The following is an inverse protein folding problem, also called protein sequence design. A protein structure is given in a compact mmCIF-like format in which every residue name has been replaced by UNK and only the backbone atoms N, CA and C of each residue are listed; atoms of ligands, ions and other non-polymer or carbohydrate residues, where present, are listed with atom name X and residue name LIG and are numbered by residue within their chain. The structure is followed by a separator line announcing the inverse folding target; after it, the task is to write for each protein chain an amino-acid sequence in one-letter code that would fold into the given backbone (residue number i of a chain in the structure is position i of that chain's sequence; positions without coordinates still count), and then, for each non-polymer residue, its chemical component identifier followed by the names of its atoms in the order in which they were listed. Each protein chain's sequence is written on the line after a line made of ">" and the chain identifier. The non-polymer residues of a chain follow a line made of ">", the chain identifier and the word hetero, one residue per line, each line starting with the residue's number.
data_IF_577885665940
#
_entry.id   IF_577885665940
#
_cell.length_a   1.000
_cell.length_b   1.000
_cell.length_c   1.000
_cell.angle_alpha   90.00
_cell.angle_beta   90.00
_cell.angle_gamma   90.00
#
_symmetry.space_group_name_H-M   'P 1'
#
loop_
_entity.id
_entity.type
_entity.pdbx_description
1 polymer ?
#
# COMPACT_ATOMS: atom_id res chain seq x y z
N UNK A 1 45.56 39.73 -6.61
CA UNK A 1 43.61 39.88 -6.39
C UNK A 1 43.66 38.50 -7.38
N UNK A 2 42.83 37.51 -6.45
CA UNK A 2 42.09 36.44 -6.66
C UNK A 2 41.37 36.39 -7.10
N UNK A 3 40.99 35.87 -8.03
CA UNK A 3 39.48 35.15 -9.11
C UNK A 3 39.06 33.88 -8.34
N UNK A 4 38.42 34.25 -7.52
CA UNK A 4 37.13 33.35 -7.39
C UNK A 4 35.91 32.96 -8.42
N UNK A 5 36.62 32.10 -9.01
CA UNK A 5 35.63 31.13 -10.20
C UNK A 5 34.72 30.69 -8.99
N UNK A 6 33.11 31.78 -9.25
CA UNK A 6 32.00 30.87 -8.78
C UNK A 6 31.84 29.67 -9.79
N UNK A 7 31.64 28.28 -9.32
CA UNK A 7 31.27 27.28 -10.05
C UNK A 7 29.64 27.23 -9.94
N UNK A 8 29.16 27.89 -10.78
CA UNK A 8 27.87 27.63 -11.13
C UNK A 8 27.59 25.94 -11.41
N UNK A 9 27.68 25.18 -10.30
CA UNK A 9 27.09 23.92 -10.42
C UNK A 9 25.37 24.07 -10.86
N UNK A 10 25.03 24.32 -11.97
CA UNK A 10 23.68 23.79 -12.73
C UNK A 10 23.58 22.23 -11.96
N UNK A 11 22.23 22.09 -11.86
CA UNK A 11 21.97 20.75 -10.94
C UNK A 11 22.69 19.62 -12.46
N UNK A 12 23.16 18.63 -11.49
CA UNK A 12 23.56 17.66 -12.67
C UNK A 12 22.54 16.68 -13.05
N UNK A 13 22.33 17.00 -14.14
CA UNK A 13 21.06 16.05 -14.91
C UNK A 13 21.10 14.71 -14.92
N UNK A 14 21.49 14.16 -13.61
CA UNK A 14 21.68 12.67 -13.43
C UNK A 14 20.22 11.95 -14.31
N UNK A 15 20.61 11.31 -15.62
CA UNK A 15 19.65 10.38 -16.20
C UNK A 15 19.04 9.77 -15.33
N UNK A 16 18.16 9.49 -14.98
CA UNK A 16 17.02 8.57 -14.11
C UNK A 16 17.19 7.20 -15.14
N UNK A 17 17.94 6.50 -14.43
CA UNK A 17 17.47 4.35 -14.81
C UNK A 17 16.13 4.46 -14.37
N UNK A 18 15.48 2.79 -15.33
CA UNK A 18 14.64 2.37 -14.97
C UNK A 18 14.56 2.20 -13.29
N UNK A 19 15.28 1.67 -11.99
CA UNK A 19 15.48 1.79 -10.66
C UNK A 19 15.18 2.46 -10.25
N UNK A 20 15.30 4.01 -10.47
CA UNK A 20 15.06 5.06 -10.30
C UNK A 20 14.16 5.69 -10.47
N UNK A 21 13.73 5.47 -11.79
CA UNK A 21 12.10 5.85 -11.80
C UNK A 21 10.99 4.71 -11.51
N UNK A 22 11.60 3.56 -11.45
CA UNK A 22 10.65 2.98 -10.37
C UNK A 22 10.67 3.34 -8.80
N UNK A 23 11.70 3.47 -8.26
CA UNK A 23 11.71 4.36 -6.78
C UNK A 23 10.48 5.57 -6.73
N UNK A 24 10.76 6.18 -7.41
CA UNK A 24 10.00 7.62 -7.73
C UNK A 24 8.47 7.35 -7.59
N UNK A 25 8.21 6.32 -8.39
CA UNK A 25 6.77 5.63 -8.92
C UNK A 25 6.30 5.47 -7.62
N UNK A 26 6.84 4.65 -7.08
CA UNK A 26 6.46 3.70 -5.38
C UNK A 26 6.11 4.81 -4.42
N UNK A 27 7.28 6.03 -4.29
CA UNK A 27 7.45 6.86 -3.37
C UNK A 27 5.89 8.30 -3.64
N UNK A 28 5.78 8.12 -5.10
CA UNK A 28 4.72 8.76 -5.15
C UNK A 28 3.34 7.94 -4.68
N UNK A 29 3.44 6.70 -4.91
CA UNK A 29 1.99 5.65 -4.38
C UNK A 29 2.32 5.68 -2.54
N UNK A 30 3.73 5.32 -2.10
CA UNK A 30 3.32 5.70 -1.05
C UNK A 30 3.60 6.65 0.21
N UNK A 31 3.96 7.37 -0.45
CA UNK A 31 4.66 9.17 0.03
C UNK A 31 5.86 8.34 0.69
N UNK A 32 6.19 7.23 1.81
CA UNK A 32 7.01 6.88 2.06
C UNK A 32 7.85 6.01 2.09
N UNK A 33 8.94 5.13 2.29
CA UNK A 33 9.65 4.03 2.48
C UNK A 33 10.66 4.24 2.97
N UNK A 34 11.44 2.76 3.89
CA UNK A 34 12.35 3.06 4.54
C UNK A 34 13.56 2.58 3.81
N UNK A 35 15.14 2.57 4.07
CA UNK A 35 16.05 2.26 3.32
C UNK A 35 16.02 0.79 3.33
N UNK A 36 15.70 0.15 4.12
CA UNK A 36 15.27 -1.53 4.29
C UNK A 36 14.19 -1.97 3.00
N UNK A 37 13.47 -1.04 2.83
CA UNK A 37 12.23 -1.14 1.99
C UNK A 37 13.18 -1.50 0.11
N UNK A 38 14.02 0.21 0.03
CA UNK A 38 14.71 0.12 -0.79
C UNK A 38 15.57 -0.64 -1.28
N UNK A 39 16.35 -1.22 -0.20
CA UNK A 39 17.83 -2.29 -0.54
C UNK A 39 17.03 -3.88 -0.63
N UNK A 40 15.67 -3.89 0.02
CA UNK A 40 15.15 -4.87 -0.63
C UNK A 40 14.39 -5.12 -1.69
N UNK A 41 14.04 -4.45 -1.95
CA UNK A 41 12.41 -3.95 -3.64
C UNK A 41 13.17 -3.56 -4.57
N UNK A 42 13.92 -1.89 -4.62
CA UNK A 42 14.39 -1.17 -5.58
C UNK A 42 15.76 -1.62 -5.89
N UNK A 43 16.57 -2.18 -4.74
CA UNK A 43 18.10 -2.56 -5.43
C UNK A 43 18.48 -4.13 -4.69
N UNK A 44 17.74 -5.05 -5.16
CA UNK A 44 18.33 -6.36 -4.44
C UNK A 44 19.14 -7.07 -5.06
N UNK A 45 20.07 -6.09 -5.89
CA UNK A 45 21.40 -7.09 -6.30
C UNK A 45 22.39 -5.88 -6.09
N UNK A 46 22.56 -4.83 -5.46
CA UNK A 46 24.04 -4.50 -5.06
C UNK A 46 23.68 -4.46 -3.38
N UNK A 47 24.87 -4.32 -3.05
CA UNK A 47 25.43 -4.19 -1.70
C UNK A 47 24.83 -2.64 -1.21
N UNK A 48 24.18 -2.95 0.33
CA UNK A 48 23.43 -2.15 1.07
C UNK A 48 24.63 -0.79 1.10
N UNK A 49 25.57 -0.63 1.19
CA UNK A 49 26.68 0.68 0.49
C UNK A 49 25.97 1.29 -0.43
N UNK A 50 26.23 0.29 -1.46
CA UNK A 50 25.81 1.18 -3.13
C UNK A 50 24.65 1.57 -2.75
N UNK A 51 23.47 0.79 -2.26
CA UNK A 51 21.92 1.75 -2.35
C UNK A 51 22.26 3.09 -1.71
N UNK A 52 23.25 2.67 -0.17
CA UNK A 52 23.22 4.49 0.30
C UNK A 52 24.04 5.61 -0.53
N UNK A 53 24.63 5.07 -1.26
CA UNK A 53 25.67 5.78 -2.38
C UNK A 53 24.58 6.17 -3.45
N UNK A 54 23.96 5.57 -4.13
CA UNK A 54 22.55 5.81 -5.05
C UNK A 54 21.82 6.76 -4.70
N UNK A 55 21.08 6.60 -3.12
CA UNK A 55 19.96 7.47 -2.40
C UNK A 55 20.62 8.83 -2.29
N UNK A 56 22.02 8.79 -1.56
CA UNK A 56 22.48 10.09 -1.53
C UNK A 56 22.80 10.96 -2.65
N UNK A 57 23.07 10.53 -4.19
CA UNK A 57 23.03 10.99 -5.54
C UNK A 57 21.56 11.72 -5.68
N UNK A 58 20.48 10.42 -5.55
CA UNK A 58 19.12 11.24 -5.51
C UNK A 58 18.70 12.37 -4.71
N UNK A 59 19.07 11.89 -3.99
CA UNK A 59 18.95 13.28 -2.93
C UNK A 59 19.56 14.74 -3.12
N UNK A 60 20.97 14.36 -3.34
CA UNK A 60 22.01 15.64 -3.66
C UNK A 60 21.25 16.31 -4.92
N UNK A 61 20.56 15.42 -5.94
CA UNK A 61 19.90 16.25 -6.98
C UNK A 61 18.71 16.55 -7.09
N UNK A 62 17.98 16.02 -5.64
CA UNK A 62 16.93 17.08 -5.60
C UNK A 62 15.48 15.92 -5.61
N UNK A 63 15.49 14.79 -6.17
CA UNK A 63 14.92 14.01 -6.33
C UNK A 63 14.02 13.73 -5.20
N UNK A 64 14.74 13.30 -4.17
CA UNK A 64 14.20 12.59 -3.26
C UNK A 64 14.67 13.39 -1.73
N UNK A 65 13.85 13.23 -0.38
CA UNK A 65 14.47 13.82 0.65
C UNK A 65 14.46 13.02 1.50
N UNK A 66 15.33 13.18 3.08
CA UNK A 66 15.16 12.29 3.41
C UNK A 66 15.64 12.68 4.90
N UNK A 67 14.85 12.25 6.24
CA UNK A 67 14.83 12.38 7.33
C UNK A 67 14.81 10.94 8.09
N UNK A 68 15.23 11.52 9.75
CA UNK A 68 15.36 10.07 10.81
C UNK A 68 13.56 10.27 11.53
N UNK A 69 13.13 8.97 11.39
CA UNK A 69 12.22 8.46 12.72
C UNK A 69 12.27 8.15 13.49
N UNK A 70 11.54 8.14 14.90
CA UNK A 70 12.22 7.05 15.64
C UNK A 70 10.99 5.92 15.46
N UNK A 71 11.59 4.73 15.72
CA UNK A 71 11.10 3.63 15.53
C UNK A 71 11.14 2.41 16.53
N UNK A 72 9.90 2.17 17.41
CA UNK A 72 10.05 1.12 18.56
C UNK A 72 10.06 0.03 18.04
N UNK A 73 10.66 -0.79 18.25
CA UNK A 73 10.83 -2.21 18.33
C UNK A 73 10.29 -3.01 19.18
N UNK A 74 9.94 -2.50 20.34
CA UNK A 74 9.39 -2.76 21.46
C UNK A 74 10.57 -3.51 22.49
N UNK A 75 11.49 -3.31 22.24
CA UNK A 75 12.78 -3.19 23.18
C UNK A 75 13.81 -2.05 23.31
N UNK A 76 13.72 -1.40 22.19
CA UNK A 76 14.70 -0.30 21.76
C UNK A 76 13.95 0.84 21.16
N UNK A 77 14.40 1.91 20.94
CA UNK A 77 13.91 3.29 20.12
C UNK A 77 15.25 3.32 19.10
N UNK A 78 15.00 2.96 18.17
CA UNK A 78 15.82 2.98 17.10
C UNK A 78 15.22 4.02 16.00
N UNK A 79 16.14 5.10 15.74
CA UNK A 79 15.88 6.05 14.40
C UNK A 79 16.62 5.09 12.78
N UNK A 80 15.43 5.20 12.37
CA UNK A 80 14.98 4.53 10.64
C UNK A 80 15.49 5.65 10.18
N UNK A 81 16.04 6.00 8.82
CA UNK A 81 16.04 6.86 7.89
C UNK A 81 14.97 6.37 6.70
N UNK A 82 14.18 7.37 6.70
CA UNK A 82 12.85 7.50 5.59
C UNK A 82 12.80 8.47 4.77
N UNK A 83 12.53 8.18 3.76
CA UNK A 83 12.60 8.95 1.94
C UNK A 83 11.82 8.98 1.58
N UNK A 84 11.28 10.35 0.57
CA UNK A 84 10.11 10.84 0.19
C UNK A 84 10.40 11.43 -1.10
N UNK A 85 9.54 11.82 -1.72
CA UNK A 85 9.63 12.49 -3.04
C UNK A 85 10.05 14.43 -2.45
N UNK A 86 11.00 15.03 -3.05
CA UNK A 86 11.34 16.13 -3.30
C UNK A 86 10.99 16.94 -4.84
N UNK A 87 11.36 17.69 -4.52
CA UNK A 87 10.63 18.69 -5.74
C UNK A 87 10.41 18.35 -7.35
N UNK A 88 12.41 17.40 -7.81
CA UNK A 88 12.31 17.15 -8.84
C UNK A 88 12.13 16.00 -9.30
N UNK A 89 11.76 15.16 -8.34
CA UNK A 89 11.10 13.75 -8.05
C UNK A 89 9.65 13.50 -8.09
N UNK A 90 8.66 14.80 -8.01
CA UNK A 90 7.81 15.38 -8.47
C UNK A 90 7.15 15.48 -9.65
N UNK A 91 8.13 16.46 -10.40
CA UNK A 91 7.93 16.81 -11.46
C UNK A 91 8.19 15.71 -12.30
N UNK A 92 9.12 14.52 -12.22
CA UNK A 92 9.87 13.23 -12.96
C UNK A 92 8.23 12.91 -13.21
N UNK A 93 7.72 12.69 -12.00
CA UNK A 93 6.48 11.29 -11.60
C UNK A 93 5.27 12.06 -12.40
N UNK A 94 5.11 13.51 -12.34
CA UNK A 94 3.84 14.24 -13.34
C UNK A 94 4.78 14.02 -14.66
N UNK A 95 6.32 13.94 -15.77
CA UNK A 95 6.27 13.85 -16.56
C UNK A 95 5.75 12.31 -17.25
N UNK A 96 6.41 11.47 -16.10
CA UNK A 96 6.17 10.24 -16.09
C UNK A 96 4.45 9.48 -16.71
N UNK A 97 3.75 10.26 -15.83
CA UNK A 97 2.36 9.75 -15.58
C UNK A 97 1.34 10.75 -16.50
N UNK A 98 1.60 11.72 -16.92
CA UNK A 98 1.21 12.95 -16.90
C UNK A 98 0.08 13.94 -16.16
N UNK A 99 0.07 13.38 -15.23
CA UNK A 99 -0.66 14.06 -14.05
C UNK A 99 0.30 14.09 -12.60
N UNK A 100 0.28 14.70 -11.98
CA UNK A 100 0.76 14.65 -10.32
C UNK A 100 -0.47 15.64 -9.65
N UNK A 101 -1.11 15.19 -8.49
CA UNK A 101 -1.74 15.57 -7.78
C UNK A 101 -1.01 15.55 -6.32
N UNK A 102 0.28 15.68 -6.92
CA UNK A 102 1.12 15.80 -5.49
C UNK A 102 1.11 17.05 -4.40
N UNK A 103 0.68 16.86 -3.21
CA UNK A 103 1.04 17.46 -2.46
C UNK A 103 1.90 17.15 -1.12
N UNK A 104 2.81 18.64 -1.13
CA UNK A 104 3.88 18.91 -0.48
C UNK A 104 2.98 18.23 1.22
N UNK A 105 2.32 19.01 1.54
CA UNK A 105 1.94 18.66 3.17
C UNK A 105 1.38 17.06 3.45
N UNK A 106 1.42 16.23 2.33
CA UNK A 106 1.36 14.61 2.89
C UNK A 106 2.55 14.25 3.10
N UNK A 107 3.95 14.95 2.99
CA UNK A 107 5.08 14.79 3.57
C UNK A 107 5.46 14.97 4.90
N UNK A 108 4.05 16.50 5.31
CA UNK A 108 3.97 16.14 7.36
C UNK A 108 3.22 15.52 7.70
N UNK A 109 3.87 14.59 8.99
CA UNK A 109 3.04 13.66 9.00
C UNK A 109 3.93 13.31 10.41
N UNK A 110 3.10 12.79 11.63
CA UNK A 110 3.41 11.59 12.59
C UNK A 110 4.09 10.92 12.18
N UNK A 111 5.10 10.44 13.24
CA UNK A 111 5.65 9.12 13.07
C UNK A 111 4.80 7.97 13.10
N UNK A 112 4.19 7.76 13.46
CA UNK A 112 2.76 6.66 13.87
C UNK A 112 2.71 6.76 12.28
N UNK A 113 2.46 7.64 11.49
CA UNK A 113 1.33 7.42 10.52
C UNK A 113 2.55 7.15 9.06
N UNK A 114 3.66 7.72 9.30
CA UNK A 114 4.95 7.12 9.00
C UNK A 114 4.90 5.69 8.56
N UNK A 115 5.33 5.20 10.03
CA UNK A 115 5.41 3.65 10.46
C UNK A 115 4.62 2.78 9.78
N UNK A 116 3.21 3.28 9.81
CA UNK A 116 2.11 2.71 8.86
C UNK A 116 2.00 2.53 7.40
N UNK A 117 2.36 3.58 6.66
CA UNK A 117 2.36 3.83 5.12
C UNK A 117 4.05 3.12 4.91
N UNK A 118 4.86 2.63 5.74
CA UNK A 118 6.21 1.85 5.03
C UNK A 118 5.69 0.59 6.04
N UNK A 119 4.96 0.00 6.25
CA UNK A 119 4.62 -1.04 6.66
C UNK A 119 3.81 -1.65 5.36
N UNK A 120 2.53 -0.50 4.64
CA UNK A 120 1.89 -0.54 3.88
C UNK A 120 2.78 -1.06 2.24
N UNK A 121 3.63 -0.17 2.36
CA UNK A 121 4.92 -0.02 1.45
C UNK A 121 5.27 -1.43 1.45
N UNK A 122 6.12 -2.06 2.47
CA UNK A 122 6.70 -3.62 2.32
C UNK A 122 5.76 -4.71 1.79
N UNK A 123 4.13 -4.63 2.15
CA UNK A 123 2.95 -5.47 1.70
C UNK A 123 3.27 -5.15 0.06
N UNK A 124 3.04 -3.99 -0.13
CA UNK A 124 3.07 -4.06 -2.06
C UNK A 124 4.71 -4.56 -2.65
N UNK A 125 5.97 -4.61 -1.84
CA UNK A 125 6.98 -4.48 -2.34
C UNK A 125 6.63 -6.42 -2.05
N UNK A 126 6.45 -6.96 -0.89
CA UNK A 126 6.56 -8.46 -0.88
C UNK A 126 5.46 -9.33 -2.23
N UNK A 127 4.40 -8.37 -2.10
CA UNK A 127 3.10 -8.79 -2.82
C UNK A 127 3.74 -8.88 -4.50
N UNK A 128 4.43 -7.93 -5.51
CA UNK A 128 4.92 -7.59 -6.10
C UNK A 128 6.29 -8.44 -6.45
N UNK A 129 7.20 -8.85 -5.33
CA UNK A 129 7.99 -10.19 -5.44
C UNK A 129 7.95 -11.57 -5.91
N UNK A 130 7.19 -11.93 -4.77
CA UNK A 130 6.53 -13.09 -4.97
C UNK A 130 5.19 -13.79 -5.76
N UNK A 131 5.04 -12.48 -6.80
CA UNK A 131 4.23 -12.91 -8.17
C UNK A 131 3.94 -14.73 -8.73
N UNK A 132 2.86 -14.92 -8.83
CA UNK A 132 2.30 -16.83 -9.15
C UNK A 132 2.05 -16.51 -10.55
N UNK A 133 2.12 -17.53 -10.85
CA UNK A 133 2.34 -17.33 -12.90
C UNK A 133 1.00 -16.92 -13.26
N UNK A 134 -0.01 -17.77 -12.40
CA UNK A 134 -1.92 -17.44 -12.76
C UNK A 134 -2.31 -16.62 -12.15
N UNK A 135 -1.80 -15.47 -10.47
CA UNK A 135 -2.04 -14.78 -9.61
C UNK A 135 -1.02 -13.76 -9.83
N UNK A 136 -1.03 -12.89 -10.18
CA UNK A 136 -0.08 -12.07 -10.86
C UNK A 136 -0.53 -10.08 -10.08
N UNK A 137 0.14 -9.53 -9.16
CA UNK A 137 0.30 -8.13 -8.86
C UNK A 137 0.27 -7.31 -10.04
N UNK A 138 -1.02 -6.56 -10.44
CA UNK A 138 -0.91 -5.55 -11.07
C UNK A 138 -0.50 -4.12 -10.76
N UNK A 139 -1.34 -3.93 -9.89
CA UNK A 139 -1.25 -2.42 -9.04
C UNK A 139 -1.57 -2.27 -7.59
N UNK A 140 -0.60 -1.24 -6.90
CA UNK A 140 -0.96 -0.79 -5.75
C UNK A 140 -2.08 0.87 -5.97
N UNK A 141 -3.56 0.45 -5.66
CA UNK A 141 -3.62 2.22 -5.57
C UNK A 141 -3.82 2.34 -3.79
N UNK A 142 -3.18 3.63 -3.85
CA UNK A 142 -2.84 4.50 -2.60
C UNK A 142 -4.06 4.72 -2.18
N UNK A 143 -4.38 5.43 -0.35
CA UNK A 143 -5.79 5.79 -0.06
C UNK A 143 -6.10 6.84 -0.24
N UNK A 144 -5.59 7.59 -0.74
CA UNK A 144 -5.85 8.70 -1.01
C UNK A 144 -6.84 8.83 -2.54
N UNK A 145 -6.43 7.80 -3.57
CA UNK A 145 -6.97 7.64 -5.01
C UNK A 145 -8.24 6.52 -4.81
N UNK A 146 -8.20 5.64 -3.58
CA UNK A 146 -9.34 4.71 -3.24
C UNK A 146 -10.25 4.80 -2.39
N UNK A 147 -10.03 6.75 -1.71
CA UNK A 147 -11.49 7.20 -1.19
C UNK A 147 -12.31 7.53 -2.30
N UNK A 148 -13.87 7.08 -1.63
CA UNK A 148 -14.85 7.17 -2.40
C UNK A 148 -16.38 7.70 -1.68
N UNK A 149 -16.52 8.62 -2.31
CA UNK A 149 -17.78 9.01 -1.81
C UNK A 149 -19.15 8.94 -2.14
N UNK A 150 -19.35 7.13 -2.13
CA UNK A 150 -20.35 6.33 -2.31
C UNK A 150 -22.29 7.36 -2.21
N UNK A 151 -22.63 7.84 -1.16
CA UNK A 151 -23.61 8.72 -1.09
C UNK A 151 -23.69 9.99 -0.93
N UNK A 152 -24.68 10.36 -0.33
CA UNK A 152 -24.79 11.91 -0.16
C UNK A 152 -24.62 12.73 0.75
N UNK A 153 -24.55 11.49 2.33
CA UNK A 153 -24.03 11.96 3.99
C UNK A 153 -22.55 11.75 3.79
N UNK A 154 -22.04 12.51 4.78
CA UNK A 154 -20.70 12.76 4.43
C UNK A 154 -19.95 11.55 5.23
N UNK A 155 -20.65 10.97 5.81
CA UNK A 155 -20.21 8.97 6.15
C UNK A 155 -20.87 8.27 5.21
N UNK A 156 -21.14 8.57 4.08
CA UNK A 156 -21.19 7.26 2.92
C UNK A 156 -20.22 7.37 2.40
N UNK A 157 -18.94 7.15 2.89
CA UNK A 157 -17.47 6.94 2.21
C UNK A 157 -16.56 5.63 2.63
N UNK A 158 -16.17 4.97 1.92
CA UNK A 158 -15.03 3.53 2.36
C UNK A 158 -13.74 4.52 2.06
N UNK A 159 -12.88 4.48 2.78
CA UNK A 159 -11.51 4.90 2.96
C UNK A 159 -10.68 3.58 3.22
N UNK A 160 -10.71 3.04 2.23
CA UNK A 160 -9.24 1.74 2.54
C UNK A 160 -7.91 2.28 2.29
N UNK A 161 -7.12 1.84 3.47
CA UNK A 161 -5.39 2.06 3.62
C UNK A 161 -4.92 1.94 1.95
N UNK A 162 -5.08 0.66 2.16
CA UNK A 162 -5.01 0.86 -0.37
C UNK A 162 -5.89 0.02 -0.50
N UNK A 163 -6.29 0.08 -1.77
CA UNK A 163 -7.05 -1.50 -2.49
C UNK A 163 -5.21 -2.16 -3.73
N UNK A 164 -5.74 -3.00 -3.52
CA UNK A 164 -4.91 -4.10 -4.39
C UNK A 164 -5.24 -4.65 -5.44
N UNK A 165 -5.03 -4.58 -6.63
CA UNK A 165 -5.42 -5.73 -7.70
C UNK A 165 -4.56 -6.35 -8.14
N UNK A 166 -4.97 -7.17 -8.29
CA UNK A 166 -4.28 -8.88 -9.05
C UNK A 166 -4.84 -9.25 -10.26
N UNK A 167 -3.94 -9.82 -11.00
CA UNK A 167 -4.77 -10.79 -12.54
C UNK A 167 -5.00 -11.95 -12.33
N UNK A 168 -6.00 -12.22 -12.06
CA UNK A 168 -5.89 -14.09 -12.38
C UNK A 168 -6.31 -14.68 -13.38
N UNK A 169 -5.37 -15.64 -13.89
CA UNK A 169 -6.01 -16.55 -15.34
C UNK A 169 -6.08 -17.99 -14.71
N UNK A 170 -7.17 -18.32 -15.06
CA UNK A 170 -7.78 -19.47 -14.90
C UNK A 170 -8.64 -19.87 -16.08
N UNK A 171 -8.71 -21.19 -16.72
CA UNK A 171 -8.40 -21.64 -18.04
C UNK A 171 -8.91 -20.67 -19.09
N UNK A 172 -7.82 -20.46 -19.35
CA UNK A 172 -7.59 -19.16 -20.31
C UNK A 172 -8.46 -18.07 -20.23
N UNK A 173 -9.15 -17.59 -19.06
CA UNK A 173 -9.90 -16.44 -18.76
C UNK A 173 -9.33 -15.55 -17.62
N UNK A 174 -9.12 -14.56 -18.19
CA UNK A 174 -8.72 -13.60 -17.15
C UNK A 174 -9.18 -12.46 -16.45
N UNK A 175 -9.31 -12.30 -15.34
CA UNK A 175 -10.10 -11.42 -14.68
C UNK A 175 -9.30 -10.83 -13.77
N UNK A 176 -9.87 -9.55 -13.10
CA UNK A 176 -9.28 -8.78 -11.72
C UNK A 176 -10.00 -8.88 -10.47
N UNK A 177 -9.16 -9.23 -9.77
CA UNK A 177 -9.48 -9.35 -8.16
C UNK A 177 -8.99 -8.11 -7.61
N UNK A 178 -9.89 -7.31 -6.61
CA UNK A 178 -9.77 -6.07 -5.93
C UNK A 178 -9.66 -6.36 -4.61
N UNK A 179 -8.91 -5.67 -3.94
CA UNK A 179 -8.47 -6.28 -2.45
C UNK A 179 -8.13 -4.76 -1.94
N UNK A 180 -9.61 -4.42 -0.94
CA UNK A 180 -9.76 -3.66 -0.32
C UNK A 180 -8.53 -3.89 0.55
N UNK A 181 -7.73 -2.72 1.48
CA UNK A 181 -6.98 -3.46 2.53
C UNK A 181 -7.16 -2.04 3.28
N UNK A 182 -7.10 -3.37 4.98
CA UNK A 182 -7.32 -2.41 6.29
C UNK A 182 -5.63 -2.63 7.01
N UNK A 183 -5.16 -1.79 7.11
CA UNK A 183 -4.24 -2.95 8.38
C UNK A 183 -4.63 -1.69 9.74
N UNK A 184 -4.91 -3.15 10.67
CA UNK A 184 -5.55 -2.32 11.39
C UNK A 184 -4.23 -1.59 12.72
N UNK A 185 -4.49 -0.83 13.17
CA UNK A 185 -3.59 0.24 14.20
C UNK A 185 -4.11 -0.57 15.64
N UNK A 186 -2.65 -0.93 16.77
CA UNK A 186 -2.98 -1.28 18.19
C UNK A 186 -4.23 -0.88 18.91
N UNK A 187 -4.67 -1.15 19.60
CA UNK A 187 -6.02 -0.96 20.13
C UNK A 187 -7.23 -0.41 19.35
N UNK A 188 -7.32 -0.73 18.34
CA UNK A 188 -8.82 -0.20 17.49
C UNK A 188 -9.89 -0.78 18.62
N UNK A 189 -10.99 0.77 18.58
CA UNK A 189 -12.01 0.08 18.83
C UNK A 189 -12.81 -0.52 17.94
N UNK A 190 -13.80 -1.57 18.82
CA UNK A 190 -14.64 -2.15 17.68
C UNK A 190 -15.98 -1.57 16.73
N UNK A 191 -16.54 -0.51 17.48
CA UNK A 191 -17.31 0.16 16.75
C UNK A 191 -16.37 0.76 15.57
N UNK A 192 -15.26 0.73 15.74
CA UNK A 192 -14.39 1.50 13.79
C UNK A 192 -14.70 0.44 13.26
N UNK A 193 -14.32 -1.06 13.49
CA UNK A 193 -14.27 -1.77 12.39
C UNK A 193 -15.29 -2.82 11.63
N UNK A 194 -16.50 -2.61 13.11
CA UNK A 194 -18.05 -2.47 12.42
C UNK A 194 -18.14 -1.75 11.66
N UNK A 195 -17.97 -0.41 11.72
CA UNK A 195 -18.28 0.77 11.05
C UNK A 195 -17.60 0.76 9.71
N UNK A 196 -16.17 0.38 9.76
CA UNK A 196 -15.54 0.43 8.35
C UNK A 196 -16.79 -0.85 7.51
N UNK A 197 -16.48 -2.02 8.14
CA UNK A 197 -17.34 -3.50 7.53
C UNK A 197 -19.08 -2.96 6.75
N UNK A 198 -19.39 -2.29 7.48
CA UNK A 198 -20.69 -1.39 6.95
C UNK A 198 -21.13 -0.87 5.94
N UNK A 199 -20.10 0.05 6.15
CA UNK A 199 -19.65 1.32 4.93
C UNK A 199 -19.13 0.00 3.69
N UNK A 200 -18.45 -0.66 3.51
CA UNK A 200 -17.60 -1.50 2.32
C UNK A 200 -19.05 -2.28 2.06
N UNK A 201 -20.36 -3.13 3.06
CA UNK A 201 -21.33 -3.93 2.40
C UNK A 201 -22.38 -3.04 1.71
N UNK A 202 -22.65 -1.99 2.59
CA UNK A 202 -23.11 -0.64 1.84
C UNK A 202 -22.63 -0.56 0.06
N UNK A 203 -21.73 0.17 0.40
CA UNK A 203 -21.03 0.16 -0.98
C UNK A 203 -20.84 -0.50 -2.10
N UNK A 204 -20.79 -1.96 -1.75
CA UNK A 204 -20.92 -2.93 -2.68
C UNK A 204 -22.38 -3.12 -3.55
N UNK A 205 -23.59 -2.52 -2.55
CA UNK A 205 -24.57 -3.01 -3.30
C UNK A 205 -25.23 -1.37 -3.50
N UNK A 206 -24.49 -0.34 -3.60
CA UNK A 206 -24.76 1.06 -4.56
C UNK A 206 -24.31 0.96 -5.87
N UNK A 207 -25.49 1.26 -6.53
CA UNK A 207 -25.11 1.55 -7.79
C UNK A 207 -24.14 2.54 -8.63
N UNK A 208 -24.08 3.74 -7.55
CA UNK A 208 -23.35 4.98 -7.57
C UNK A 208 -21.69 4.22 -6.90
N UNK A 209 -21.31 2.89 -6.12
CA UNK A 209 -20.49 2.31 -5.49
C UNK A 209 -19.81 1.73 -6.26
N UNK A 210 -19.10 0.21 -6.15
CA UNK A 210 -18.22 -0.06 -7.20
C UNK A 210 -18.35 0.13 -8.58
N UNK A 211 -19.36 0.18 -9.01
CA UNK A 211 -19.97 0.39 -10.47
C UNK A 211 -19.27 1.73 -11.42
N UNK A 212 -18.89 2.56 -10.45
CA UNK A 212 -18.46 4.48 -10.26
C UNK A 212 -17.07 4.28 -10.14
N UNK A 213 -16.92 3.98 -9.36
CA UNK A 213 -15.63 3.93 -8.81
C UNK A 213 -14.28 4.02 -9.76
N UNK A 214 -14.25 5.28 -9.59
CA UNK A 214 -13.15 5.39 -11.30
C UNK A 214 -11.90 5.04 -10.97
N UNK A 215 -11.32 4.11 -10.16
CA UNK A 215 -9.38 3.39 -9.98
C UNK A 215 -9.85 1.96 -10.30
N UNK A 216 -10.95 1.57 -11.05
CA UNK A 216 -11.16 0.50 -12.33
C UNK A 216 -11.01 1.12 -13.52
N UNK A 217 -10.65 0.24 -13.90
CA UNK A 217 -10.55 0.49 -15.92
C UNK A 217 -11.54 -0.78 -16.34
N UNK A 218 -11.54 -1.74 -15.35
CA UNK A 218 -12.42 -2.62 -15.49
C UNK A 218 -13.06 -2.69 -14.43
N UNK A 219 -14.52 -3.37 -14.24
CA UNK A 219 -15.33 -4.07 -13.24
C UNK A 219 -13.78 -5.19 -12.39
N UNK A 220 -13.69 -5.11 -11.30
CA UNK A 220 -13.22 -6.52 -11.06
C UNK A 220 -14.29 -7.44 -10.81
N UNK A 221 -14.09 -8.81 -11.50
CA UNK A 221 -14.91 -10.29 -11.26
C UNK A 221 -14.79 -10.36 -9.80
N UNK A 222 -14.06 -10.44 -8.83
CA UNK A 222 -14.06 -10.47 -7.52
C UNK A 222 -13.60 -9.12 -6.59
N UNK A 223 -14.15 -8.69 -5.83
CA UNK A 223 -13.76 -7.88 -4.98
C UNK A 223 -13.87 -7.91 -3.48
N UNK A 224 -12.91 -8.02 -2.82
CA UNK A 224 -13.25 -8.48 -1.16
C UNK A 224 -12.74 -7.30 0.04
N UNK A 225 -12.64 -7.53 1.11
CA UNK A 225 -12.07 -6.80 1.91
C UNK A 225 -11.15 -7.27 2.96
N UNK A 226 -9.92 -6.74 2.87
CA UNK A 226 -9.00 -7.99 3.61
C UNK A 226 -8.40 -6.75 4.98
N UNK A 227 -8.57 -7.45 5.97
CA UNK A 227 -8.35 -7.07 7.37
C UNK A 227 -6.95 -7.41 7.33
N UNK A 228 -5.37 -6.55 7.90
CA UNK A 228 -4.65 -7.17 8.23
C UNK A 228 -3.96 -6.89 10.24
N UNK A 229 -4.08 -7.34 11.22
CA UNK A 229 -4.10 -6.76 12.15
C UNK A 229 -2.21 -7.19 12.82
N UNK A 230 -1.81 -6.38 13.64
CA UNK A 230 -0.54 -6.50 14.25
C UNK A 230 -0.19 -7.89 14.54
N UNK A 231 -0.64 -8.90 15.19
CA UNK A 231 -0.65 -10.36 15.86
C UNK A 231 -2.22 -10.78 15.91
N UNK A 232 -1.97 -11.94 16.11
CA UNK A 232 -2.76 -12.85 16.11
C UNK A 232 -3.87 -12.34 17.37
N UNK A 233 -3.72 -12.26 18.36
CA UNK A 233 -4.58 -11.83 19.60
C UNK A 233 -5.78 -10.31 19.03
N UNK A 234 -5.04 -9.77 18.04
CA UNK A 234 -5.59 -8.20 17.56
C UNK A 234 -6.74 -8.83 16.45
N UNK A 235 -6.26 -10.05 15.63
CA UNK A 235 -6.83 -10.36 14.27
C UNK A 235 -8.30 -11.48 14.78
N UNK A 236 -8.04 -12.21 16.16
CA UNK A 236 -8.95 -13.01 16.59
C UNK A 236 -9.62 -12.10 17.51
N UNK A 237 -9.25 -10.69 17.61
CA UNK A 237 -10.63 -10.11 18.68
C UNK A 237 -11.37 -9.23 17.40
N UNK A 238 -10.58 -8.90 16.25
CA UNK A 238 -11.25 -7.93 15.09
C UNK A 238 -12.34 -9.34 14.53
N UNK A 239 -12.10 -10.32 14.60
CA UNK A 239 -12.97 -11.24 13.77
C UNK A 239 -14.03 -11.59 14.64
N UNK A 240 -13.90 -11.37 16.35
CA UNK A 240 -15.15 -11.28 16.91
C UNK A 240 -16.03 -10.11 17.23
N UNK A 241 -14.87 -9.26 16.83
CA UNK A 241 -15.72 -7.44 16.88
C UNK A 241 -17.01 -7.60 15.45
N UNK A 242 -16.61 -8.30 14.18
CA UNK A 242 -17.21 -8.38 13.37
C UNK A 242 -17.85 -9.15 12.74
N UNK A 243 -17.98 -10.54 13.46
CA UNK A 243 -18.78 -11.90 13.38
C UNK A 243 -20.24 -11.36 13.31
N UNK A 244 -21.10 -10.49 14.09
CA UNK A 244 -22.23 -10.59 13.72
C UNK A 244 -22.80 -9.05 12.67
N UNK A 245 -21.87 -8.78 11.79
CA UNK A 245 -21.77 -7.15 10.66
C UNK A 245 -22.41 -8.03 9.73
N UNK A 246 -23.32 -7.73 8.99
CA UNK A 246 -24.03 -8.07 7.89
C UNK A 246 -22.37 -7.84 6.80
N UNK A 247 -22.71 -8.94 5.71
CA UNK A 247 -21.37 -8.64 4.62
C UNK A 247 -22.33 -9.69 3.17
N UNK A 248 -23.61 -9.76 3.58
CA UNK A 248 -24.14 -10.02 2.32
C UNK A 248 -23.71 -9.52 0.81
N UNK A 249 -23.32 -8.37 0.83
CA UNK A 249 -23.31 -7.45 -0.26
C UNK A 249 -21.48 -7.82 -0.77
N UNK A 250 -20.74 -8.27 0.42
CA UNK A 250 -19.12 -8.52 0.37
C UNK A 250 -18.65 -9.77 -0.12
N UNK A 251 -18.12 -10.11 -1.53
CA UNK A 251 -17.88 -11.70 -1.91
C UNK A 251 -17.34 -12.36 -0.38
N UNK A 252 -16.27 -11.68 -0.21
CA UNK A 252 -15.38 -12.18 1.11
C UNK A 252 -14.82 -11.43 2.09
N UNK A 253 -14.63 -11.70 3.40
CA UNK A 253 -13.62 -10.55 4.40
C UNK A 253 -13.12 -11.65 4.91
N UNK A 254 -11.84 -11.18 4.41
CA UNK A 254 -10.44 -11.85 5.20
C UNK A 254 -9.82 -11.34 6.13
N UNK A 255 -9.14 -12.25 7.34
CA UNK A 255 -8.45 -11.40 8.04
C UNK A 255 -6.93 -12.70 8.61
N UNK A 256 -5.74 -11.77 8.38
CA UNK A 256 -4.93 -12.08 8.77
C UNK A 256 -3.69 -11.36 9.56
N UNK A 257 -2.46 -11.39 9.73
CA UNK A 257 -1.39 -10.82 10.49
C UNK A 257 -0.37 -10.68 9.29
N UNK A 258 -0.08 -9.25 10.13
CA UNK A 258 1.31 -8.67 9.18
C UNK A 258 2.44 -9.60 8.94
N UNK A 259 2.54 -10.21 9.99
CA UNK A 259 4.09 -11.35 9.73
C UNK A 259 3.52 -11.94 8.95
N UNK A 260 1.96 -12.95 8.91
CA UNK A 260 1.63 -13.75 7.90
C UNK A 260 2.37 -13.20 6.29
N UNK A 261 1.45 -11.98 6.28
CA UNK A 261 1.61 -11.55 5.03
C UNK A 261 3.43 -10.89 4.40
N UNK A 262 4.06 -11.09 5.10
CA UNK A 262 5.70 -10.62 4.88
C UNK A 262 6.03 -12.49 4.55
N UNK A 263 5.75 -13.19 5.46
CA UNK A 263 6.64 -14.28 5.04
C UNK A 263 5.93 -15.07 4.19
N UNK A 264 4.64 -15.25 3.89
CA UNK A 264 4.12 -15.79 2.79
C UNK A 264 2.70 -15.12 2.06
N UNK A 265 2.83 -14.08 1.17
CA UNK A 265 1.54 -13.34 1.17
C UNK A 265 0.41 -14.04 0.42
N UNK A 266 1.02 -15.18 -0.12
CA UNK A 266 0.25 -16.44 -1.12
C UNK A 266 0.06 -17.17 -0.56
N UNK A 267 0.59 -17.25 0.50
CA UNK A 267 0.19 -18.96 1.38
C UNK A 267 -1.25 -19.00 2.05
N UNK A 268 -2.07 -20.36 2.56
CA UNK A 268 -3.18 -20.44 3.24
C UNK A 268 -2.71 -19.89 4.39
N UNK A 269 -3.30 -18.58 4.51
CA UNK A 269 -2.98 -17.20 5.74
C UNK A 269 -4.06 -16.53 5.80
N UNK A 270 -5.27 -16.83 5.13
CA UNK A 270 -6.35 -16.22 5.47
C UNK A 270 -7.30 -16.38 5.92
N UNK A 271 -7.41 -15.89 6.74
CA UNK A 271 -8.89 -16.66 7.69
C UNK A 271 -10.58 -15.96 6.90
N UNK A 272 -11.25 -16.40 6.63
CA UNK A 272 -12.38 -15.76 5.78
C UNK A 272 -13.45 -15.95 7.14
N UNK A 273 -13.76 -14.48 6.80
CA UNK A 273 -15.25 -14.59 7.62
C UNK A 273 -16.73 -15.61 7.37
N UNK A 274 -16.75 -16.52 8.85
CA UNK A 274 -17.82 -17.30 9.19
C UNK A 274 -17.52 -18.70 8.35
N UNK A 275 -15.95 -18.61 8.04
CA UNK A 275 -15.76 -20.25 7.74
C UNK A 275 -14.77 -20.50 8.88
N UNK A 276 -14.38 -21.54 9.06
CA UNK A 276 -13.10 -22.52 9.39
C UNK A 276 -11.67 -22.79 8.79
N UNK A 277 -10.29 -22.64 9.42
CA UNK A 277 -9.44 -22.64 8.60
C UNK A 277 -8.94 -21.29 8.41
N UNK A 278 -7.49 -21.68 7.82
CA UNK A 278 -6.76 -20.59 6.92
C UNK A 278 -6.93 -21.02 5.43
N UNK A 279 -6.63 -20.02 4.43
CA UNK A 279 -7.24 -20.45 2.80
C UNK A 279 -5.63 -19.49 2.00
N UNK A 280 -5.86 -19.41 1.01
CA UNK A 280 -5.32 -18.46 0.05
C UNK A 280 -6.17 -17.55 -0.77
N UNK A 281 -5.90 -16.44 -0.70
CA UNK A 281 -6.34 -15.19 -0.79
C UNK A 281 -7.23 -15.12 -1.90
N UNK A 282 -6.67 -16.07 -3.14
CA UNK A 282 -7.91 -16.14 -4.18
C UNK A 282 -9.20 -17.54 -4.10
N UNK A 283 -8.97 -18.29 -2.99
CA UNK A 283 -10.03 -19.02 -3.34
C UNK A 283 -11.17 -18.47 -3.56
N UNK A 284 -11.56 -19.42 -4.21
CA UNK A 284 -13.14 -19.29 -5.08
C UNK A 284 -13.91 -20.02 -3.96
N UNK A 285 -14.72 -18.87 -3.31
CA UNK A 285 -15.82 -20.05 -2.35
C UNK A 285 -17.33 -19.52 -3.09
N UNK A 286 -17.94 -20.94 -3.40
CA UNK A 286 -18.77 -21.43 -3.84
C UNK A 286 -19.52 -21.14 -2.73
N UNK A 287 -21.35 -20.49 -2.62
CA UNK A 287 -21.84 -20.97 -1.28
C UNK A 287 -22.23 -22.18 -1.85
N UNK A 288 -22.69 -22.92 -0.62
CA UNK A 288 -23.54 -23.92 -0.42
C UNK A 288 -24.89 -23.92 -0.49
#
# INVERSE_FOLDING_TARGET
>A
MKRIREKEEGPVITHLGDRERDLLMVLYDMLFVDIDFVSTYIYPEILPTSTHRRIRKLEESGYIKSFKTPRADGVSVQNIKVICLDRLGVEEVEALTGESRWDTRWTKRTPTYIHHLIQLAKMRGILQEKQLPDFQFQTWIPERSSYYQYGQRKDDVIVPDGTVVFKRIVNDKAGDFAYFVEMERSRQRAAVSINKLRRYNEYMGRENGLAKHSIFETRPVITRVCFISANENEKLRLIEHTKDVDTSRIQAVLYTTYDEVLNDPYGEIWCFKGREGKHTMWKIIRDA
#
